data_IF_235381876908
#
_entry.id   IF_235381876908
#
_cell.length_a   1.000
_cell.length_b   1.000
_cell.length_c   1.000
_cell.angle_alpha   90.00
_cell.angle_beta   90.00
_cell.angle_gamma   90.00
#
_symmetry.space_group_name_H-M   'P 1'
#
loop_
_entity.id
_entity.type
_entity.pdbx_description
1 polymer ?
#
# COMPACT_ATOMS: atom_id res chain seq x y z
N UNK A 1 26.38 -14.72 3.58
CA UNK A 1 25.46 -14.49 4.67
C UNK A 1 24.19 -14.24 4.65
N UNK A 2 23.66 -13.98 3.69
CA UNK A 2 22.24 -14.20 3.90
C UNK A 2 21.34 -14.98 4.29
N UNK A 3 21.84 -16.29 4.57
CA UNK A 3 21.18 -17.09 5.19
C UNK A 3 21.46 -17.55 7.21
N UNK A 4 22.22 -16.84 7.33
CA UNK A 4 22.82 -16.40 8.80
C UNK A 4 21.77 -15.97 9.86
N UNK A 5 21.03 -14.82 9.32
CA UNK A 5 19.79 -13.88 9.98
C UNK A 5 18.88 -14.77 10.84
N UNK A 6 18.67 -15.71 10.33
CA UNK A 6 17.27 -16.57 10.76
C UNK A 6 17.52 -17.21 12.51
N UNK A 7 18.23 -16.84 12.70
CA UNK A 7 18.56 -17.32 14.19
C UNK A 7 17.26 -17.26 15.37
N UNK A 8 16.35 -17.88 15.36
CA UNK A 8 15.52 -17.22 16.43
C UNK A 8 15.60 -16.81 17.57
N UNK A 9 15.55 -15.64 17.33
CA UNK A 9 15.61 -14.85 18.83
C UNK A 9 15.31 -12.99 18.95
N UNK A 10 15.69 -12.80 17.88
CA UNK A 10 16.39 -11.33 17.93
C UNK A 10 15.12 -10.49 16.63
N UNK A 11 14.34 -9.96 17.34
CA UNK A 11 12.75 -9.55 16.95
C UNK A 11 12.98 -8.05 16.38
N UNK A 12 14.39 -7.94 15.28
CA UNK A 12 15.01 -6.57 14.82
C UNK A 12 13.65 -5.84 13.90
N UNK A 13 13.72 -5.08 14.58
CA UNK A 13 12.61 -3.51 13.69
C UNK A 13 13.24 -3.34 12.32
N UNK A 14 12.98 -3.38 11.52
CA UNK A 14 12.87 -3.16 10.23
C UNK A 14 12.74 -1.62 9.61
N UNK A 15 13.46 -0.46 10.02
CA UNK A 15 13.01 1.01 9.74
C UNK A 15 12.85 1.20 8.45
N UNK A 16 11.90 1.97 7.48
CA UNK A 16 12.79 3.23 6.53
C UNK A 16 11.60 4.61 7.52
N UNK A 17 12.95 5.59 7.76
CA UNK A 17 11.82 6.52 8.61
C UNK A 17 13.12 7.80 8.38
N UNK A 18 12.18 9.02 8.68
CA UNK A 18 13.08 10.49 8.20
C UNK A 18 13.57 10.57 6.99
N UNK A 19 13.20 9.88 6.19
CA UNK A 19 13.85 10.31 4.27
C UNK A 19 12.99 10.58 3.64
N UNK A 20 13.70 11.57 2.68
CA UNK A 20 13.18 12.34 1.96
C UNK A 20 13.51 11.53 0.58
N UNK A 21 12.29 11.20 -0.27
CA UNK A 21 12.67 10.11 -1.43
C UNK A 21 11.73 11.21 -2.73
N UNK A 22 12.46 11.75 -3.57
CA UNK A 22 12.39 12.00 -4.58
C UNK A 22 12.56 11.79 -6.09
N UNK A 23 11.56 12.27 -7.14
CA UNK A 23 11.97 11.96 -8.28
C UNK A 23 12.35 10.52 -8.97
N UNK A 24 11.76 9.78 -8.43
CA UNK A 24 11.70 8.02 -8.59
C UNK A 24 10.85 7.89 -9.74
N UNK A 25 11.55 6.78 -10.56
CA UNK A 25 10.76 6.62 -11.86
C UNK A 25 9.47 5.43 -11.84
N UNK A 26 9.84 4.80 -10.81
CA UNK A 26 8.87 3.53 -10.18
C UNK A 26 7.81 3.54 -8.96
N UNK A 27 8.75 3.37 -7.88
CA UNK A 27 8.60 3.42 -6.20
C UNK A 27 9.19 4.12 -5.97
N UNK A 28 8.46 5.38 -4.71
CA UNK A 28 9.33 5.82 -4.13
C UNK A 28 9.92 5.22 -2.62
N UNK A 29 9.09 4.64 -1.86
CA UNK A 29 9.47 3.24 -0.74
C UNK A 29 8.38 1.82 -1.20
N UNK A 30 9.28 0.82 -1.55
CA UNK A 30 9.18 -0.47 -2.11
C UNK A 30 9.88 -1.04 -0.70
N UNK A 31 9.21 -1.59 0.25
CA UNK A 31 9.35 -2.65 1.39
C UNK A 31 8.41 -4.12 1.63
N UNK A 32 9.76 -5.13 2.08
CA UNK A 32 9.60 -6.77 1.88
C UNK A 32 9.17 -7.36 0.42
N UNK A 33 9.99 -7.89 0.44
CA UNK A 33 9.68 -8.83 -0.82
C UNK A 33 9.96 -10.38 -0.44
N UNK A 34 8.88 -11.05 -1.31
CA UNK A 34 9.57 -12.64 -1.52
C UNK A 34 9.59 -13.54 -2.64
N UNK A 35 10.92 -14.27 -2.66
CA UNK A 35 10.34 -15.49 -3.70
C UNK A 35 9.62 -16.39 -3.98
N UNK A 36 8.83 -16.85 -3.15
CA UNK A 36 7.91 -17.47 -2.67
C UNK A 36 6.38 -17.13 -2.64
N UNK A 37 5.98 -16.36 -4.08
CA UNK A 37 4.68 -15.73 -3.91
C UNK A 37 3.79 -16.78 -4.22
N UNK A 38 3.88 -18.23 -4.77
CA UNK A 38 3.55 -19.30 -4.74
C UNK A 38 2.64 -19.64 -3.51
N UNK A 39 3.41 -19.30 -2.07
CA UNK A 39 2.14 -19.16 -0.94
C UNK A 39 1.10 -18.10 -0.41
N UNK A 40 1.14 -17.38 -1.60
CA UNK A 40 0.48 -15.81 -1.15
C UNK A 40 -0.54 -16.00 -1.64
N UNK A 41 -1.44 -17.10 -2.22
CA UNK A 41 -2.68 -17.33 -2.63
C UNK A 41 -3.92 -17.71 -2.12
N UNK A 42 -3.74 -17.17 -1.10
CA UNK A 42 -5.54 -17.44 -0.27
C UNK A 42 -5.97 -16.44 -0.41
N UNK A 43 -7.00 -16.14 -0.20
CA UNK A 43 -8.10 -15.04 0.23
C UNK A 43 -7.38 -14.29 1.54
N UNK A 44 -7.89 -15.89 2.61
CA UNK A 44 -7.28 -14.99 4.22
C UNK A 44 -5.80 -15.59 4.10
N UNK A 45 -5.08 -14.65 4.28
CA UNK A 45 -3.11 -15.21 4.81
C UNK A 45 -3.36 -15.83 5.73
N UNK A 46 -2.48 -17.26 5.88
CA UNK A 46 -2.44 -17.73 7.72
C UNK A 46 -1.32 -17.02 7.72
N UNK A 47 -1.13 -16.90 9.34
CA UNK A 47 -0.61 -16.21 9.68
C UNK A 47 1.40 -16.37 9.88
N UNK A 48 1.09 -18.09 10.22
CA UNK A 48 2.44 -18.75 9.83
C UNK A 48 2.98 -18.72 8.01
N UNK A 49 2.29 -18.38 7.32
CA UNK A 49 2.44 -18.49 5.88
C UNK A 49 3.48 -16.75 5.77
N UNK A 50 2.94 -15.82 6.12
CA UNK A 50 3.63 -14.84 5.79
C UNK A 50 4.75 -14.10 7.15
N UNK A 51 4.65 -14.62 8.42
CA UNK A 51 5.57 -15.27 9.27
C UNK A 51 6.86 -15.57 8.66
N UNK A 52 6.81 -16.73 7.82
CA UNK A 52 7.63 -17.73 7.52
C UNK A 52 8.27 -17.47 6.18
N UNK A 53 7.64 -16.72 4.94
CA UNK A 53 8.00 -16.46 3.46
C UNK A 53 7.70 -14.79 3.65
N UNK A 54 7.13 -13.67 4.06
CA UNK A 54 7.18 -12.55 3.83
C UNK A 54 8.13 -12.09 4.97
N UNK A 55 8.05 -10.92 5.29
CA UNK A 55 8.82 -10.34 5.94
C UNK A 55 7.72 -9.62 7.19
N UNK A 56 8.64 -9.26 8.90
CA UNK A 56 7.88 -8.65 10.09
C UNK A 56 8.32 -8.21 10.38
N UNK A 57 7.65 -7.32 11.53
CA UNK A 57 8.29 -5.88 12.12
C UNK A 57 9.02 -4.85 11.29
N UNK A 58 8.15 -4.41 10.28
CA UNK A 58 8.50 -3.34 9.01
C UNK A 58 7.55 -2.51 9.63
N UNK A 59 8.77 -1.05 9.64
CA UNK A 59 8.07 0.19 10.09
C UNK A 59 8.27 1.27 8.53
N UNK A 60 7.41 1.82 8.31
CA UNK A 60 7.42 3.24 7.47
C UNK A 60 6.95 4.21 8.29
N UNK A 61 7.55 5.28 8.91
CA UNK A 61 7.36 6.23 9.41
C UNK A 61 8.29 7.75 8.67
N UNK A 62 7.26 9.05 8.83
CA UNK A 62 7.96 10.24 9.42
C UNK A 62 8.91 10.50 7.86
N UNK A 63 8.29 9.94 7.20
CA UNK A 63 8.92 10.34 5.57
C UNK A 63 8.35 10.83 4.55
N UNK A 64 9.23 11.86 3.94
CA UNK A 64 8.32 12.30 2.73
C UNK A 64 8.48 11.74 1.19
N UNK A 65 7.67 11.94 0.37
CA UNK A 65 7.92 10.96 -0.86
C UNK A 65 6.93 11.84 -1.83
N UNK A 66 7.80 12.57 -2.65
CA UNK A 66 7.43 13.49 -3.98
C UNK A 66 7.50 13.09 -5.19
N UNK A 67 6.90 13.51 -6.03
CA UNK A 67 7.07 13.50 -7.86
C UNK A 67 7.82 12.12 -7.77
N UNK A 68 6.70 11.04 -8.05
CA UNK A 68 7.28 9.37 -8.23
C UNK A 68 6.73 9.10 -9.25
N UNK A 69 7.52 8.41 -10.43
CA UNK A 69 6.42 8.13 -11.64
C UNK A 69 5.35 7.37 -11.33
N UNK A 70 5.48 6.46 -10.93
CA UNK A 70 4.78 5.23 -9.76
C UNK A 70 4.06 4.99 -8.62
N UNK A 71 4.26 4.37 -8.02
CA UNK A 71 3.12 3.88 -6.11
C UNK A 71 4.76 4.44 -5.74
N UNK A 72 3.36 5.68 -4.69
CA UNK A 72 4.51 6.55 -3.88
C UNK A 72 5.13 5.58 -2.37
N UNK A 73 4.27 4.61 -1.50
CA UNK A 73 4.65 3.98 -0.45
C UNK A 73 3.83 2.39 -0.49
N UNK A 74 4.81 1.32 -0.83
CA UNK A 74 4.15 0.09 -1.04
C UNK A 74 4.65 -0.76 -0.33
N UNK A 75 4.23 -1.53 1.51
CA UNK A 75 4.42 -2.49 1.91
C UNK A 75 3.97 -3.64 1.09
N UNK A 76 4.84 -5.06 1.03
CA UNK A 76 4.89 -5.86 0.00
C UNK A 76 4.96 -6.95 1.23
N UNK A 77 4.18 -8.49 1.19
CA UNK A 77 4.06 -9.26 1.80
C UNK A 77 4.74 -9.84 3.40
N UNK A 78 3.94 -8.43 3.78
CA UNK A 78 4.34 -8.39 5.41
C UNK A 78 3.70 -8.79 6.50
N UNK A 79 3.61 -9.02 7.53
CA UNK A 79 2.84 -9.51 8.60
C UNK A 79 3.11 -8.06 9.68
N UNK A 80 1.79 -7.46 9.86
CA UNK A 80 1.55 -6.67 10.38
C UNK A 80 2.35 -5.36 10.46
N UNK A 81 2.63 -4.82 9.16
CA UNK A 81 3.62 -3.92 8.80
C UNK A 81 3.03 -2.39 9.47
N UNK A 82 3.85 -1.35 10.25
CA UNK A 82 3.22 -0.01 10.67
C UNK A 82 3.83 1.00 9.87
N UNK A 83 2.81 1.64 8.94
CA UNK A 83 2.77 2.52 7.91
C UNK A 83 2.29 3.51 8.54
N UNK A 84 2.76 4.98 9.54
CA UNK A 84 2.46 5.79 10.01
C UNK A 84 3.05 7.47 9.83
N UNK A 85 2.82 8.40 9.22
CA UNK A 85 3.10 10.01 10.09
C UNK A 85 3.97 9.93 8.39
N UNK A 86 3.27 9.41 7.43
CA UNK A 86 4.22 9.81 6.06
C UNK A 86 3.45 11.33 4.96
N UNK A 87 4.26 11.58 4.65
CA UNK A 87 3.56 12.46 3.65
C UNK A 87 4.22 11.91 2.21
N UNK A 88 2.88 11.63 1.24
CA UNK A 88 3.34 11.20 0.20
C UNK A 88 2.28 12.16 -0.69
N UNK A 89 2.97 13.11 -2.16
CA UNK A 89 2.88 14.16 -2.70
C UNK A 89 2.87 13.79 -4.52
N UNK A 90 2.27 14.04 -5.22
CA UNK A 90 2.53 14.11 -6.77
C UNK A 90 2.98 12.42 -7.44
N UNK A 91 1.83 11.78 -6.77
CA UNK A 91 2.36 10.60 -6.73
C UNK A 91 1.94 10.15 -8.45
N UNK A 92 2.09 8.91 -9.07
CA UNK A 92 1.96 8.43 -10.83
C UNK A 92 2.16 9.70 -11.65
N UNK A 93 3.38 10.08 -11.36
CA UNK A 93 3.48 11.57 -12.29
C UNK A 93 4.02 11.12 -13.21
N UNK A 94 4.55 9.70 -14.02
CA UNK A 94 4.91 9.43 -15.21
C UNK A 94 4.70 7.71 -15.04
N UNK A 95 3.70 7.41 -15.36
CA UNK A 95 3.36 5.86 -15.96
C UNK A 95 3.87 5.87 -17.02
N UNK A 96 4.78 4.88 -17.37
CA UNK A 96 5.13 4.49 -18.73
C UNK A 96 4.99 3.31 -19.18
N UNK A 97 3.38 3.26 -19.75
CA UNK A 97 3.57 2.05 -20.21
C UNK A 97 4.44 1.25 -20.79
N UNK A 98 5.17 1.79 -21.81
CA UNK A 98 6.06 1.12 -22.70
C UNK A 98 7.08 0.12 -21.67
N UNK A 99 7.68 0.42 -20.64
CA UNK A 99 8.12 -0.23 -19.57
C UNK A 99 7.73 -1.30 -18.90
N UNK A 100 6.30 -1.53 -18.67
CA UNK A 100 5.58 -2.56 -18.89
C UNK A 100 5.03 -3.57 -19.94
N UNK A 101 5.01 -3.10 -21.05
CA UNK A 101 4.44 -3.60 -22.16
C UNK A 101 4.93 -4.99 -22.47
N UNK A 102 5.38 -6.08 -21.89
CA UNK A 102 5.50 -7.21 -22.14
C UNK A 102 4.01 -7.25 -22.54
N UNK A 103 4.08 -8.46 -23.60
CA UNK A 103 2.55 -9.17 -23.92
C UNK A 103 2.62 -9.71 -22.78
N UNK A 104 1.12 -9.83 -22.36
CA UNK A 104 0.06 -9.70 -21.63
C UNK A 104 0.67 -9.67 -19.65
N UNK A 105 1.39 -8.83 -19.60
CA UNK A 105 1.90 -8.18 -18.27
C UNK A 105 1.05 -6.63 -18.14
N UNK A 106 -0.16 -6.95 -17.32
CA UNK A 106 -0.64 -5.30 -17.33
C UNK A 106 -0.16 -5.14 -15.69
N UNK A 107 0.52 -5.03 -15.08
CA UNK A 107 1.42 -5.18 -13.99
C UNK A 107 2.18 -3.99 -14.38
N UNK A 108 1.77 -2.41 -14.23
CA UNK A 108 2.73 -1.21 -14.45
C UNK A 108 2.25 -0.30 -14.86
N UNK A 109 0.58 -0.37 -15.33
CA UNK A 109 0.28 0.46 -15.83
C UNK A 109 -1.14 1.36 -14.79
N UNK A 110 -1.32 1.12 -13.81
CA UNK A 110 -1.39 1.39 -13.00
C UNK A 110 -0.29 1.52 -11.68
N UNK A 111 -0.85 2.98 -10.41
CA UNK A 111 -0.84 3.14 -9.30
C UNK A 111 -1.53 4.01 -8.25
N UNK A 112 -1.40 3.57 -7.05
CA UNK A 112 -2.03 4.01 -6.07
C UNK A 112 -0.88 4.93 -5.23
N UNK A 113 -1.11 5.91 -4.31
CA UNK A 113 -0.18 6.28 -3.33
C UNK A 113 0.66 5.49 -2.24
N UNK A 114 -0.66 5.23 -1.26
CA UNK A 114 0.32 4.67 -0.10
C UNK A 114 -0.78 3.38 -0.07
N UNK A 115 -0.18 1.91 0.18
CA UNK A 115 -0.66 0.68 -0.44
C UNK A 115 -0.16 -0.55 0.19
N UNK A 116 -0.89 -1.52 0.51
CA UNK A 116 -0.45 -2.74 0.61
C UNK A 116 -0.17 -3.54 0.08
N UNK A 117 0.95 -4.81 -0.97
CA UNK A 117 0.25 -5.46 -1.55
C UNK A 117 0.57 -7.03 -0.69
N UNK A 118 -0.11 -8.01 -0.82
CA UNK A 118 -0.55 -9.64 -0.33
C UNK A 118 0.19 -9.46 1.55
N UNK A 119 -0.21 -8.63 2.03
CA UNK A 119 0.05 -8.03 3.38
C UNK A 119 -1.04 -8.65 4.64
N UNK A 120 -0.79 -9.23 5.66
CA UNK A 120 -1.81 -9.64 6.43
C UNK A 120 -1.54 -8.12 8.03
N UNK A 121 -2.80 -8.01 8.27
CA UNK A 121 -3.19 -7.02 9.12
C UNK A 121 -2.33 -5.59 9.27
N UNK A 122 -2.11 -5.32 7.89
CA UNK A 122 -1.54 -3.56 7.62
C UNK A 122 -2.20 -2.61 8.07
N UNK A 123 -1.16 -1.73 8.90
CA UNK A 123 -1.85 -0.49 9.37
C UNK A 123 -1.18 0.63 9.47
N UNK A 124 -2.07 1.64 8.87
CA UNK A 124 -1.88 2.67 7.66
C UNK A 124 -2.80 4.44 8.61
N UNK A 125 -1.84 4.33 9.46
CA UNK A 125 -2.40 5.37 10.11
C UNK A 125 -1.78 6.69 10.24
N UNK A 126 -2.68 8.29 10.65
CA UNK A 126 -1.32 9.72 10.43
C UNK A 126 -0.85 9.50 9.30
N UNK A 127 -0.87 9.12 7.97
CA UNK A 127 -0.63 9.56 6.59
C UNK A 127 -1.41 10.62 5.97
N UNK A 128 -0.90 11.63 5.21
CA UNK A 128 -1.26 12.44 4.04
C UNK A 128 -0.69 11.99 2.71
N UNK A 129 -1.87 12.48 1.85
CA UNK A 129 -1.68 11.99 0.55
C UNK A 129 -2.31 13.00 -0.31
N UNK A 130 -1.56 13.60 -1.17
CA UNK A 130 -1.47 15.14 -1.91
C UNK A 130 -1.65 14.59 -3.29
N UNK A 131 -2.38 14.76 -4.46
CA UNK A 131 -1.87 15.27 -5.79
C UNK A 131 -1.72 14.01 -6.63
N UNK A 132 -2.21 12.79 -6.22
CA UNK A 132 -1.67 11.24 -7.09
C UNK A 132 -2.56 11.50 -8.60
N UNK A 133 -2.09 11.31 -9.38
CA UNK A 133 -2.52 11.12 -10.53
C UNK A 133 -3.46 10.24 -11.55
N UNK A 134 -4.19 10.50 -11.97
CA UNK A 134 -5.36 9.51 -12.22
C UNK A 134 -4.63 8.82 -13.02
N UNK A 135 -4.72 7.43 -13.02
CA UNK A 135 -4.19 6.80 -14.18
C UNK A 135 -4.70 5.18 -14.43
N UNK A 136 -6.05 5.35 -14.27
CA UNK A 136 -6.62 3.91 -14.38
C UNK A 136 -6.96 3.33 -12.18
N UNK A 137 -5.87 3.79 -12.08
CA UNK A 137 -6.25 3.82 -10.42
C UNK A 137 -6.02 5.24 -10.02
N UNK A 138 -4.99 5.83 -9.35
CA UNK A 138 -4.32 6.87 -8.98
C UNK A 138 -5.08 7.44 -7.02
N UNK A 139 -5.78 6.42 -6.25
CA UNK A 139 -6.23 6.89 -5.13
C UNK A 139 -5.38 7.37 -4.47
N UNK A 140 -5.92 7.62 -3.51
CA UNK A 140 -5.25 7.59 -2.26
C UNK A 140 -4.81 6.62 -1.22
N UNK A 141 -5.24 5.72 -1.31
CA UNK A 141 -5.12 4.43 -0.27
C UNK A 141 -5.77 3.55 -1.49
N UNK A 142 -5.05 1.85 -1.48
CA UNK A 142 -5.82 1.13 -2.35
C UNK A 142 -5.90 0.05 -0.89
N UNK A 143 -6.45 -0.45 -0.83
CA UNK A 143 -6.66 -1.81 0.22
C UNK A 143 -7.12 -3.05 -1.15
N UNK A 144 -5.48 -3.27 -1.31
CA UNK A 144 -5.50 -4.26 -2.67
C UNK A 144 -4.17 -5.51 -2.03
N UNK A 145 -5.57 -7.10 -2.76
CA UNK A 145 -4.99 -8.54 -2.40
C UNK A 145 -4.29 -8.97 -1.32
N UNK A 146 -4.60 -8.22 0.04
CA UNK A 146 -4.41 -8.72 1.79
C UNK A 146 -5.35 -8.75 2.46
N UNK A 147 -4.86 -9.29 3.61
CA UNK A 147 -6.03 -9.95 4.82
C UNK A 147 -6.21 -8.62 6.10
N UNK A 148 -6.94 -7.98 6.53
CA UNK A 148 -7.07 -6.88 7.60
C UNK A 148 -6.82 -6.17 7.11
N UNK A 149 -5.98 -5.24 6.40
CA UNK A 149 -5.54 -3.95 6.03
C UNK A 149 -6.64 -2.76 6.54
N UNK A 150 -5.74 -2.08 7.24
CA UNK A 150 -6.64 -0.86 8.14
C UNK A 150 -6.29 0.42 7.82
N UNK A 151 -6.94 1.25 7.27
CA UNK A 151 -6.44 2.33 7.02
C UNK A 151 -7.13 3.37 7.91
N UNK A 152 -6.75 4.35 8.92
CA UNK A 152 -7.56 5.16 9.63
C UNK A 152 -6.52 6.41 9.88
N UNK A 153 -7.24 7.24 10.77
CA UNK A 153 -6.91 8.99 10.75
C UNK A 153 -5.64 9.43 9.66
N UNK A 154 -6.00 8.86 8.41
CA UNK A 154 -5.46 9.56 7.44
C UNK A 154 -6.07 10.58 6.66
N UNK A 155 -5.44 11.26 5.71
CA UNK A 155 -6.11 12.62 4.93
C UNK A 155 -5.53 12.33 3.95
N UNK A 156 -6.55 12.57 2.81
CA UNK A 156 -6.03 12.72 1.64
C UNK A 156 -7.05 13.94 0.93
N UNK A 157 -6.17 14.57 -0.40
CA UNK A 157 -6.50 15.74 -0.65
C UNK A 157 -6.18 16.16 -2.67
N UNK A 158 -7.06 15.82 -3.40
CA UNK A 158 -6.91 16.02 -4.74
C UNK A 158 -6.22 14.90 -5.19
N UNK A 159 -6.32 14.12 -5.01
CA UNK A 159 -6.00 12.59 -5.79
C UNK A 159 -6.97 12.74 -6.95
N UNK A 160 -6.43 12.13 -8.00
CA UNK A 160 -7.46 11.86 -9.42
C UNK A 160 -8.33 10.86 -9.34
N UNK A 161 -7.96 9.63 -8.91
CA UNK A 161 -8.53 8.50 -8.55
C UNK A 161 -9.48 8.39 -7.68
N UNK A 162 -9.41 8.86 -6.76
CA UNK A 162 -10.34 9.11 -5.42
C UNK A 162 -9.44 9.20 -4.36
N UNK A 163 -10.32 8.69 -3.21
CA UNK A 163 -9.54 8.52 -1.98
C UNK A 163 -9.12 7.32 -1.44
N UNK A 164 -10.48 6.28 -1.42
CA UNK A 164 -9.88 4.95 -1.40
C UNK A 164 -10.66 4.16 -2.33
N UNK A 165 -9.73 2.94 -2.42
CA UNK A 165 -9.84 1.74 -2.96
C UNK A 165 -10.10 0.47 -2.42
N UNK A 166 -10.69 -0.76 -2.85
CA UNK A 166 -10.55 -1.86 -2.11
C UNK A 166 -10.68 -2.49 -3.18
N UNK A 167 -9.86 -3.12 -3.75
CA UNK A 167 -9.37 -3.95 -5.15
C UNK A 167 -9.10 -5.29 -5.05
N UNK A 168 -9.32 -5.98 -5.98
CA UNK A 168 -9.09 -7.35 -6.30
C UNK A 168 -9.95 -8.41 -5.63
N UNK A 169 -10.28 -9.41 -5.77
CA UNK A 169 -10.81 -10.70 -5.63
C UNK A 169 -10.44 -11.05 -4.44
N UNK A 170 -9.00 -10.97 -3.85
CA UNK A 170 -8.19 -11.98 -2.91
C UNK A 170 -7.53 -10.60 -1.92
N UNK A 171 -8.70 -10.12 -1.65
CA UNK A 171 -8.80 -8.99 -0.73
C UNK A 171 -9.53 -9.04 0.39
N UNK A 172 -9.28 -9.36 1.58
CA UNK A 172 -10.71 -9.55 2.86
C UNK A 172 -10.11 -8.77 4.35
N UNK A 173 -11.47 -8.81 4.80
CA UNK A 173 -11.27 -8.23 6.59
C UNK A 173 -10.62 -6.48 6.48
N UNK A 174 -10.98 -5.93 5.61
CA UNK A 174 -10.65 -4.72 5.34
C UNK A 174 -11.01 -3.67 6.03
N UNK A 175 -10.33 -2.63 6.49
CA UNK A 175 -11.28 -1.35 7.35
C UNK A 175 -10.50 0.06 7.17
N UNK A 176 -11.65 0.57 6.89
CA UNK A 176 -11.35 2.29 6.30
C UNK A 176 -12.20 3.09 7.42
N UNK A 177 -11.43 3.27 8.08
CA UNK A 177 -11.84 4.29 9.40
C UNK A 177 -11.47 5.60 10.05
N UNK A 178 -12.21 6.28 10.35
CA UNK A 178 -11.89 8.01 10.56
C UNK A 178 -11.25 8.67 9.97
N UNK A 179 -10.95 8.57 8.68
CA UNK A 179 -9.83 9.39 7.61
C UNK A 179 -10.95 10.34 7.09
N UNK A 180 -10.25 11.35 6.68
CA UNK A 180 -10.76 12.54 5.91
C UNK A 180 -10.21 12.47 3.94
N UNK A 181 -10.69 13.02 3.68
CA UNK A 181 -10.76 12.93 2.05
C UNK A 181 -11.56 14.49 1.70
N UNK A 182 -10.35 15.25 1.12
CA UNK A 182 -10.90 16.16 0.36
C UNK A 182 -10.42 16.50 -0.89
N UNK A 183 -11.14 17.04 -1.77
CA UNK A 183 -11.48 17.11 -3.28
C UNK A 183 -10.92 15.59 -4.00
N UNK A 184 -11.28 14.70 -3.57
CA UNK A 184 -10.51 13.54 -4.14
C UNK A 184 -11.69 12.92 -5.51
N UNK A 185 -11.24 12.36 -6.47
CA UNK A 185 -12.03 12.41 -7.79
C UNK A 185 -12.98 11.42 -7.43
N UNK A 186 -12.75 10.38 -6.59
CA UNK A 186 -14.03 9.35 -5.99
C UNK A 186 -13.60 9.36 -4.54
N UNK A 187 -14.35 9.42 -3.54
CA UNK A 187 -14.64 8.96 -2.04
C UNK A 187 -14.86 7.62 -2.13
N UNK A 188 -15.05 7.10 -2.73
CA UNK A 188 -15.32 5.09 -2.26
C UNK A 188 -15.62 4.29 -3.33
N UNK A 189 -14.12 3.73 -3.92
CA UNK A 189 -14.10 2.86 -4.76
C UNK A 189 -13.92 1.64 -3.98
N UNK A 190 -15.45 0.92 -3.87
CA UNK A 190 -15.74 -0.32 -3.70
C UNK A 190 -15.70 -1.43 -4.76
N UNK A 191 -14.78 -2.64 -4.69
CA UNK A 191 -14.89 -3.63 -5.50
C UNK A 191 -16.13 -4.16 -5.17
N UNK A 192 -16.70 -4.92 -6.03
CA UNK A 192 -17.74 -6.24 -5.70
C UNK A 192 -17.83 -7.46 -5.09
N UNK A 193 -15.67 -7.48 -4.83
CA UNK A 193 -15.24 -8.41 -4.82
C UNK A 193 -14.55 -8.70 -3.49
N UNK A 194 -14.12 -7.21 -2.87
CA UNK A 194 -13.73 -7.36 -1.14
C UNK A 194 -14.82 -7.84 -0.10
N UNK A 195 -14.11 -8.96 0.61
CA UNK A 195 -15.07 -9.82 1.37
C UNK A 195 -14.70 -8.87 3.02
N UNK A 196 -15.79 -8.62 3.43
CA UNK A 196 -16.48 -8.31 5.00
C UNK A 196 -15.20 -7.04 5.49
N UNK A 197 -15.68 -6.29 4.06
CA UNK A 197 -14.89 -4.91 4.01
C UNK A 197 -15.62 -3.98 5.60
N UNK A 198 -14.63 -2.92 5.99
CA UNK A 198 -15.66 -1.94 6.68
C UNK A 198 -15.43 -0.57 6.71
N UNK A 199 -16.06 0.07 6.26
CA UNK A 199 -16.02 1.59 5.98
C UNK A 199 -16.84 2.13 6.95
N UNK A 200 -16.48 2.85 7.73
CA UNK A 200 -17.21 3.63 9.04
C UNK A 200 -16.68 4.97 9.18
N UNK A 201 -16.96 6.03 9.71
CA UNK A 201 -16.67 6.87 10.90
C UNK A 201 -15.98 8.01 10.26
N UNK A 202 -15.83 8.19 8.25
CA UNK A 202 -15.09 8.90 7.67
C UNK A 202 -15.57 10.27 7.32
N UNK A 203 -14.61 11.01 6.95
CA UNK A 203 -15.13 12.66 6.68
C UNK A 203 -15.28 12.45 4.89
N UNK A 204 -15.39 12.73 3.88
CA UNK A 204 -15.41 13.41 2.37
C UNK A 204 -16.39 14.64 2.02
N UNK A 205 -15.46 15.13 1.42
CA UNK A 205 -15.94 16.44 1.22
C UNK A 205 -15.07 17.24 -0.06
#
# INVERSE_FOLDING_TARGET
>A
DYYASRGLGDVYKRQIHHCKVENCRRWGIAAGYTYQHDKFTTLELPDEVVKTYGSTNVVIEHNFVKDIGGDGITPMYCFEPLIQYNVSENIAVDIHPDLYNEEGNRGGMTAAAIWPWKCKTALFQYNEVYNTVYNQDGQAWDADSGDGTIYQYNYSCNNGGGCVMFCEGESVNNIFRYNISQNDGTGILTPVRNVDAKIYGNIFY
#
